data_IF_221305663471
#
_entry.id   IF_221305663471
#
_cell.length_a   1.000
_cell.length_b   1.000
_cell.length_c   1.000
_cell.angle_alpha   90.00
_cell.angle_beta   90.00
_cell.angle_gamma   90.00
#
_symmetry.space_group_name_H-M   'P 1'
#
loop_
_entity.id
_entity.type
_entity.pdbx_description
1 polymer ?
#
# COMPACT_ATOMS: atom_id res chain seq x y z
N UNK A 1 19.43 18.05 11.07
CA UNK A 1 18.30 19.02 11.03
C UNK A 1 17.45 17.55 11.30
N UNK A 2 16.55 17.18 12.30
CA UNK A 2 15.50 16.08 12.44
C UNK A 2 14.82 16.17 11.51
N UNK A 3 13.72 15.24 10.57
CA UNK A 3 12.50 15.60 9.49
C UNK A 3 11.50 15.42 10.44
N UNK A 4 10.70 16.93 10.48
CA UNK A 4 9.29 16.95 10.81
C UNK A 4 8.73 15.34 10.74
N UNK A 5 7.75 15.37 11.44
CA UNK A 5 6.60 14.11 11.51
C UNK A 5 5.87 14.02 9.64
N UNK A 6 5.48 15.04 9.07
CA UNK A 6 5.29 15.01 8.39
C UNK A 6 6.22 15.20 7.36
N UNK A 7 7.18 15.45 7.23
CA UNK A 7 8.18 14.92 6.09
C UNK A 7 8.40 13.44 6.14
N UNK A 8 8.38 12.62 7.58
CA UNK A 8 8.60 11.03 7.52
C UNK A 8 7.02 10.26 7.20
N UNK A 9 5.74 11.04 7.07
CA UNK A 9 4.62 10.59 6.92
C UNK A 9 4.83 10.48 5.00
N UNK A 10 5.24 11.54 4.94
CA UNK A 10 5.04 11.74 3.48
C UNK A 10 6.35 10.88 2.88
N UNK A 11 7.21 10.62 3.14
CA UNK A 11 8.17 9.64 2.70
C UNK A 11 7.85 8.02 3.18
N UNK A 12 7.19 8.02 4.31
CA UNK A 12 6.64 6.19 4.25
C UNK A 12 5.53 5.90 3.00
N UNK A 13 4.55 6.85 2.71
CA UNK A 13 3.61 6.90 1.45
C UNK A 13 4.10 6.83 0.51
N UNK A 14 5.29 7.48 -0.38
CA UNK A 14 6.19 7.53 -1.08
C UNK A 14 6.95 5.90 -1.07
N UNK A 15 7.42 5.24 -0.11
CA UNK A 15 7.79 3.71 0.31
C UNK A 15 6.95 2.60 0.11
N UNK A 16 5.58 3.00 0.17
CA UNK A 16 4.37 2.11 0.10
C UNK A 16 4.09 2.08 -1.05
N UNK A 17 3.87 3.39 -1.57
CA UNK A 17 3.60 3.49 -3.26
C UNK A 17 4.56 3.00 -4.14
N UNK A 18 5.61 2.86 -4.02
CA UNK A 18 6.65 2.59 -4.56
C UNK A 18 6.97 0.69 -4.57
N UNK A 19 6.65 0.37 -3.19
CA UNK A 19 6.52 -1.34 -2.76
C UNK A 19 5.36 -1.49 -3.95
N UNK A 20 4.18 -1.06 -3.86
CA UNK A 20 2.53 -1.39 -4.47
C UNK A 20 3.32 -1.57 -6.21
N UNK A 21 4.31 -0.44 -6.23
CA UNK A 21 3.33 -0.39 -7.74
C UNK A 21 4.92 -1.36 -8.79
N UNK A 22 6.00 -1.29 -7.63
CA UNK A 22 6.75 -2.51 -8.49
C UNK A 22 6.57 -3.92 -7.93
N UNK A 23 5.58 -4.00 -7.18
CA UNK A 23 5.36 -5.40 -6.91
C UNK A 23 6.75 -5.97 -5.80
N UNK A 24 7.42 -5.34 -4.79
CA UNK A 24 8.22 -5.74 -4.39
C UNK A 24 7.74 -6.21 -3.16
N UNK A 25 8.76 -7.01 -2.57
CA UNK A 25 8.44 -8.18 -1.40
C UNK A 25 8.93 -7.11 -0.35
N UNK A 26 8.34 -7.18 0.69
CA UNK A 26 7.94 -6.04 1.80
C UNK A 26 9.28 -6.27 3.03
N UNK A 27 10.61 -6.79 2.54
CA UNK A 27 11.96 -7.19 3.04
C UNK A 27 12.39 -6.13 2.08
N UNK A 28 12.27 -5.43 0.95
CA UNK A 28 12.93 -4.82 -0.06
C UNK A 28 13.85 -3.82 0.49
N UNK A 29 12.83 -2.81 1.60
CA UNK A 29 12.84 -1.59 2.48
C UNK A 29 14.47 -1.59 3.27
N UNK A 30 14.45 -3.17 3.69
CA UNK A 30 15.66 -3.58 4.77
C UNK A 30 16.62 -3.89 3.83
N UNK A 31 16.57 -4.11 2.99
CA UNK A 31 18.11 -4.43 2.27
C UNK A 31 19.31 -3.21 1.82
N UNK A 32 20.38 -3.93 2.78
CA UNK A 32 21.64 -2.59 3.04
C UNK A 32 22.11 -1.65 1.90
N UNK A 33 21.97 -2.02 0.56
CA UNK A 33 22.06 -1.18 -1.04
C UNK A 33 20.66 -0.30 -1.31
N UNK A 34 19.66 -0.64 -0.17
CA UNK A 34 18.35 0.43 -0.63
C UNK A 34 18.76 1.52 0.88
N UNK A 35 19.48 1.38 1.69
CA UNK A 35 19.63 1.87 3.56
C UNK A 35 20.65 2.40 2.85
N UNK A 36 21.62 2.18 2.66
CA UNK A 36 23.03 3.13 1.94
C UNK A 36 22.08 4.33 1.18
N UNK A 37 21.61 3.91 0.34
CA UNK A 37 21.00 4.59 -0.75
C UNK A 37 20.21 5.55 0.04
N UNK A 38 19.48 5.64 1.11
CA UNK A 38 18.43 6.23 1.38
C UNK A 38 19.66 7.10 2.70
N UNK A 39 20.69 6.66 3.22
CA UNK A 39 21.06 7.24 3.93
C UNK A 39 22.25 8.23 3.01
N UNK A 40 22.52 7.93 2.24
CA UNK A 40 23.53 8.96 1.43
C UNK A 40 22.43 10.25 0.75
N UNK A 41 21.11 9.90 0.43
CA UNK A 41 19.89 11.29 -0.64
C UNK A 41 19.44 11.29 0.74
N UNK A 42 18.87 10.63 1.95
CA UNK A 42 17.83 11.27 3.04
C UNK A 42 18.87 10.74 4.47
N UNK A 43 19.79 11.65 4.80
CA UNK A 43 20.31 11.21 6.20
C UNK A 43 19.53 11.97 7.48
N UNK A 44 18.28 11.89 7.02
CA UNK A 44 17.26 12.42 8.50
C UNK A 44 16.22 11.75 8.58
N UNK A 45 16.11 10.41 7.85
CA UNK A 45 14.56 9.48 7.68
C UNK A 45 15.02 8.78 8.61
N UNK A 46 14.16 8.40 9.01
CA UNK A 46 14.01 7.27 10.03
C UNK A 46 13.92 5.72 9.09
N UNK A 47 14.40 4.93 9.14
CA UNK A 47 14.44 3.54 8.10
C UNK A 47 12.93 3.07 8.68
N UNK A 48 12.68 2.32 7.73
CA UNK A 48 11.06 1.41 7.48
C UNK A 48 11.71 0.18 7.53
N UNK A 49 11.74 -0.13 8.73
CA UNK A 49 11.16 -2.26 8.74
C UNK A 49 9.82 -2.87 7.59
N UNK A 50 10.07 -3.99 7.60
CA UNK A 50 9.46 -4.81 6.98
C UNK A 50 7.68 -4.78 7.64
N UNK A 51 8.17 -4.81 8.92
CA UNK A 51 6.71 -4.86 9.90
C UNK A 51 6.18 -3.68 10.08
N UNK A 52 7.08 -2.55 9.62
CA UNK A 52 6.20 -0.77 10.03
C UNK A 52 5.59 -0.81 8.60
N UNK A 53 6.08 -0.82 7.05
CA UNK A 53 5.72 -1.17 6.03
C UNK A 53 3.96 -1.87 5.68
N UNK A 54 4.26 -3.32 6.13
CA UNK A 54 3.32 -4.09 6.09
C UNK A 54 2.02 -3.69 7.38
N UNK A 55 2.54 -3.56 8.55
CA UNK A 55 1.00 -3.48 9.37
C UNK A 55 0.78 -1.86 9.83
N UNK A 56 1.39 -0.52 9.40
CA UNK A 56 1.03 0.71 9.66
C UNK A 56 0.96 1.24 8.42
N UNK A 57 2.21 1.34 7.27
CA UNK A 57 2.14 2.17 6.06
C UNK A 57 1.37 1.92 5.01
N UNK A 58 1.50 0.85 5.29
CA UNK A 58 0.38 -0.14 3.61
C UNK A 58 -0.84 0.78 4.13
N UNK A 59 -1.30 -0.31 5.27
CA UNK A 59 -2.81 -0.27 5.92
C UNK A 59 -3.29 1.50 6.20
N UNK A 60 -2.66 2.51 6.41
CA UNK A 60 -2.88 3.90 6.52
C UNK A 60 -2.69 4.68 5.11
N UNK A 61 -1.94 4.20 4.40
CA UNK A 61 -2.22 4.69 2.54
C UNK A 61 -3.34 3.74 2.15
N UNK A 62 -3.63 2.42 2.32
CA UNK A 62 -4.93 1.52 1.67
C UNK A 62 -5.83 2.94 2.13
N UNK A 63 -6.36 2.44 3.36
CA UNK A 63 -7.18 3.62 4.20
C UNK A 63 -7.62 5.42 3.19
N UNK A 64 -6.20 5.46 3.15
CA UNK A 64 -6.20 7.14 2.38
C UNK A 64 -6.94 7.20 1.17
N UNK A 65 -6.47 5.99 0.30
CA UNK A 65 -6.94 5.99 -0.81
C UNK A 65 -8.45 5.41 -1.19
N UNK A 66 -8.89 4.80 0.04
CA UNK A 66 -10.25 4.42 0.04
C UNK A 66 -11.21 5.36 0.45
N UNK A 67 -10.94 6.39 1.48
CA UNK A 67 -11.36 7.38 1.27
C UNK A 67 -11.95 8.78 0.17
N UNK A 68 -10.36 8.76 -0.31
CA UNK A 68 -10.04 9.59 -1.43
C UNK A 68 -11.12 8.40 -2.37
N UNK A 69 -11.16 7.75 -3.24
CA UNK A 69 -12.50 7.15 -3.71
C UNK A 69 -13.86 7.23 -3.57
N UNK A 70 -14.38 7.14 -1.98
CA UNK A 70 -15.08 7.51 -1.49
C UNK A 70 -15.38 9.03 -1.84
N UNK A 71 -15.02 10.24 -1.10
CA UNK A 71 -15.43 11.28 -1.73
C UNK A 71 -15.14 11.51 -2.69
N UNK A 72 -14.64 11.28 -3.94
CA UNK A 72 -14.58 11.65 -5.61
C UNK A 72 -16.51 10.86 -5.75
N UNK A 73 -16.39 9.67 -5.09
CA UNK A 73 -17.78 9.14 -5.51
C UNK A 73 -18.92 9.60 -5.17
N UNK A 74 -18.87 10.52 -4.18
CA UNK A 74 -20.09 10.92 -3.65
C UNK A 74 -21.07 11.68 -4.35
N UNK A 75 -22.57 10.76 -4.80
CA UNK A 75 -23.29 11.67 -5.18
C UNK A 75 -23.58 11.22 -6.65
N UNK A 76 -22.42 10.31 -6.93
CA UNK A 76 -22.55 9.58 -8.39
C UNK A 76 -22.84 8.25 -8.76
N UNK A 77 -23.90 7.53 -9.71
CA UNK A 77 -24.43 6.08 -9.83
C UNK A 77 -22.86 5.22 -9.35
N UNK A 78 -22.82 4.18 -9.07
CA UNK A 78 -21.89 3.03 -9.39
C UNK A 78 -22.23 1.72 -9.39
N UNK A 79 -21.32 0.97 -10.34
CA UNK A 79 -21.70 -0.17 -10.84
C UNK A 79 -21.03 -1.09 -9.41
N UNK A 80 -21.28 -1.66 -9.02
CA UNK A 80 -21.03 -2.83 -8.08
C UNK A 80 -20.64 -4.00 -9.08
N UNK A 81 -19.09 -4.18 -8.85
CA UNK A 81 -19.20 -5.62 -9.89
C UNK A 81 -17.82 -6.88 -8.45
N UNK A 82 -18.63 -7.76 -8.10
CA UNK A 82 -18.14 -8.76 -7.42
C UNK A 82 -17.81 -9.79 -8.46
N UNK A 83 -16.33 -9.82 -8.23
CA UNK A 83 -15.82 -10.80 -8.69
C UNK A 83 -15.32 -11.84 -7.74
N UNK A 84 -15.61 -13.45 -7.86
CA UNK A 84 -16.10 -14.33 -6.86
C UNK A 84 -14.28 -14.85 -6.59
N UNK A 85 -13.45 -14.14 -6.76
CA UNK A 85 -12.36 -14.65 -6.83
C UNK A 85 -11.63 -15.80 -5.63
N UNK A 86 -11.66 -16.83 -5.27
CA UNK A 86 -11.07 -17.52 -4.16
C UNK A 86 -10.08 -18.39 -4.40
N UNK A 87 -8.43 -17.63 -4.01
CA UNK A 87 -7.53 -18.26 -4.36
C UNK A 87 -6.89 -19.77 -3.78
N UNK A 88 -7.63 -20.68 -3.55
CA UNK A 88 -8.04 -21.76 -3.34
C UNK A 88 -8.23 -22.95 -4.47
N UNK A 89 -6.98 -23.39 -5.18
CA UNK A 89 -7.59 -24.52 -6.32
C UNK A 89 -8.64 -24.78 -6.46
N UNK A 90 -8.87 -25.06 -8.39
CA UNK A 90 -9.47 -25.61 -9.24
C UNK A 90 -10.16 -26.55 -8.85
N UNK A 91 -11.82 -26.36 -8.11
CA UNK A 91 -12.61 -27.49 -8.92
C UNK A 91 -14.47 -26.95 -8.77
N UNK A 92 -14.46 -25.77 -8.31
CA UNK A 92 -15.90 -25.30 -7.89
C UNK A 92 -16.38 -24.28 -8.37
N UNK A 93 -16.38 -23.82 -9.01
CA UNK A 93 -17.37 -22.63 -9.75
C UNK A 93 -18.27 -23.23 -10.56
N UNK A 94 -19.60 -23.48 -10.49
CA UNK A 94 -20.28 -23.35 -11.08
C UNK A 94 -21.77 -22.88 -10.92
N UNK A 95 -22.21 -21.34 -11.55
CA UNK A 95 -23.52 -20.88 -11.69
C UNK A 95 -24.62 -20.27 -10.69
N UNK A 96 -24.84 -19.04 -10.63
CA UNK A 96 -25.80 -18.40 -10.74
C UNK A 96 -26.96 -18.78 -10.21
N UNK A 97 -28.06 -18.38 -9.13
CA UNK A 97 -29.24 -17.70 -9.80
C UNK A 97 -30.06 -16.29 -9.31
N UNK A 98 -30.15 -15.69 -9.70
CA UNK A 98 -31.06 -14.78 -9.85
C UNK A 98 -32.99 -15.32 -9.73
N UNK A 99 -33.27 -14.61 -8.65
CA UNK A 99 -34.23 -13.89 -8.64
C UNK A 99 -34.84 -14.00 -7.24
#
# INVERSE_FOLDING_TARGET
MQWSSAQQDCFEHHMANITASCGFPFHWVENPAVRDFLDDFFPHTSHLSSYQLTNRVIPQQVNRYQQAAKDASRGCEGTLQTDGWTGVNFHHLHQEKTT
#
